data_IF_069551075644
#
_entry.id   IF_069551075644
#
_cell.length_a   1.000
_cell.length_b   1.000
_cell.length_c   1.000
_cell.angle_alpha   90.00
_cell.angle_beta   90.00
_cell.angle_gamma   90.00
#
_symmetry.space_group_name_H-M   'P 1'
#
loop_
_entity.id
_entity.type
_entity.pdbx_description
1 polymer ?
#
# COMPACT_ATOMS: atom_id res chain seq x y z
N UNK A 1 -37.32 -2.92 -4.87
CA UNK A 1 -37.16 -1.97 -5.06
C UNK A 1 -35.98 -1.16 -6.04
N UNK A 2 -36.48 -0.61 -6.80
CA UNK A 2 -35.57 -0.03 -8.12
C UNK A 2 -34.31 0.32 -7.44
N UNK A 3 -32.77 -0.18 -7.89
CA UNK A 3 -31.57 -0.56 -7.29
C UNK A 3 -31.62 1.17 -7.57
N UNK A 4 -31.15 1.85 -6.44
CA UNK A 4 -30.82 3.51 -6.77
C UNK A 4 -29.44 3.31 -7.58
N UNK A 5 -29.44 4.08 -8.38
CA UNK A 5 -28.29 4.26 -9.24
C UNK A 5 -27.09 5.23 -8.99
N UNK A 6 -25.84 4.40 -8.33
CA UNK A 6 -24.70 4.85 -7.99
C UNK A 6 -24.03 5.34 -8.95
N UNK A 7 -23.37 6.81 -9.17
CA UNK A 7 -22.23 6.88 -9.98
C UNK A 7 -21.02 6.94 -8.68
N UNK A 8 -20.25 6.45 -9.55
CA UNK A 8 -19.18 6.05 -9.48
C UNK A 8 -17.67 6.62 -9.70
N UNK A 9 -16.79 7.42 -8.75
CA UNK A 9 -15.25 8.12 -9.07
C UNK A 9 -14.52 6.58 -8.79
N UNK A 10 -13.98 6.17 -9.35
CA UNK A 10 -12.65 5.27 -8.91
C UNK A 10 -11.29 6.34 -9.00
N UNK A 11 -10.76 7.17 -7.87
CA UNK A 11 -9.96 7.63 -7.81
C UNK A 11 -8.32 6.85 -7.76
N UNK A 12 -7.63 7.22 -8.81
CA UNK A 12 -6.23 6.51 -9.10
C UNK A 12 -5.19 7.18 -8.74
N UNK A 13 -3.87 6.56 -8.30
CA UNK A 13 -3.03 6.74 -7.65
C UNK A 13 -1.82 5.81 -8.77
N UNK A 14 -0.35 5.87 -7.86
CA UNK A 14 0.43 5.18 -8.38
C UNK A 14 0.07 3.83 -8.82
N UNK A 15 -0.70 2.86 -7.73
CA UNK A 15 -0.88 1.74 -7.94
C UNK A 15 -1.68 1.86 -9.26
N UNK A 16 -1.83 2.53 -9.96
CA UNK A 16 -3.10 2.28 -11.09
C UNK A 16 -2.10 3.11 -12.22
N UNK A 17 -1.37 3.08 -12.51
CA UNK A 17 -0.47 3.92 -13.24
C UNK A 17 -1.19 5.91 -13.38
N UNK A 18 -1.69 6.17 -12.54
CA UNK A 18 -2.79 7.36 -12.47
C UNK A 18 -3.52 7.33 -13.68
N UNK A 19 -4.77 6.14 -13.30
CA UNK A 19 -5.55 5.53 -14.05
C UNK A 19 -5.71 4.55 -15.65
N UNK A 20 -4.59 5.24 -16.09
CA UNK A 20 -3.89 4.29 -17.51
C UNK A 20 -4.67 2.77 -17.24
N UNK A 21 -4.37 2.11 -16.08
CA UNK A 21 -4.54 0.61 -16.28
C UNK A 21 -5.71 0.30 -15.91
N UNK A 22 -6.98 1.51 -15.54
CA UNK A 22 -8.16 1.21 -15.54
C UNK A 22 -9.17 1.70 -16.14
N UNK A 23 -8.48 2.24 -17.40
CA UNK A 23 -9.91 3.13 -17.93
C UNK A 23 -10.86 2.61 -18.94
N UNK A 24 -10.74 1.20 -18.97
CA UNK A 24 -11.47 -0.21 -19.58
C UNK A 24 -12.67 0.01 -18.63
N UNK A 25 -12.74 0.67 -17.47
CA UNK A 25 -13.80 0.55 -16.13
C UNK A 25 -14.80 1.80 -16.34
N UNK A 26 -14.51 2.76 -17.00
CA UNK A 26 -14.82 3.79 -17.47
C UNK A 26 -16.39 3.77 -17.72
N UNK A 27 -17.38 4.31 -17.87
CA UNK A 27 -18.61 3.81 -18.74
C UNK A 27 -19.85 4.88 -18.02
N UNK A 28 -21.32 4.70 -18.13
CA UNK A 28 -21.97 5.60 -17.96
C UNK A 28 -22.29 6.19 -16.55
N UNK A 29 -21.95 4.88 -15.55
CA UNK A 29 -22.47 5.00 -13.99
C UNK A 29 -20.32 5.38 -13.23
N UNK A 30 -19.81 5.01 -14.07
CA UNK A 30 -18.12 5.04 -13.78
C UNK A 30 -17.32 5.75 -14.53
N UNK A 31 -16.60 6.97 -13.23
CA UNK A 31 -15.12 8.00 -14.38
C UNK A 31 -14.38 7.41 -13.25
N UNK A 32 -13.44 7.34 -13.95
CA UNK A 32 -11.89 6.97 -13.80
C UNK A 32 -11.05 8.13 -13.71
N UNK A 33 -10.33 9.03 -12.45
CA UNK A 33 -10.19 9.91 -12.40
C UNK A 33 -8.96 10.54 -11.57
N UNK A 34 -7.99 11.10 -11.30
CA UNK A 34 -6.72 11.33 -10.54
C UNK A 34 -7.06 11.99 -9.14
N UNK A 35 -6.50 11.97 -8.10
CA UNK A 35 -6.51 12.53 -7.05
C UNK A 35 -6.49 14.09 -7.10
N UNK A 36 -6.98 14.82 -6.37
CA UNK A 36 -6.62 16.42 -6.19
C UNK A 36 -7.71 17.12 -7.44
N UNK A 37 -7.43 18.06 -8.35
CA UNK A 37 -7.87 18.51 -9.22
C UNK A 37 -9.40 17.98 -10.09
N UNK A 38 -8.21 16.67 -10.53
CA UNK A 38 -9.68 15.99 -11.36
C UNK A 38 -11.00 15.54 -10.70
N UNK A 39 -10.29 14.71 -9.62
CA UNK A 39 -11.26 14.47 -8.72
C UNK A 39 -12.30 15.82 -8.45
N UNK A 40 -11.60 16.71 -7.75
CA UNK A 40 -12.95 17.85 -7.83
C UNK A 40 -13.62 18.40 -8.97
N UNK A 41 -12.98 18.23 -10.15
CA UNK A 41 -13.27 18.70 -11.24
C UNK A 41 -14.90 17.77 -11.57
N UNK A 42 -14.31 16.74 -11.72
CA UNK A 42 -15.54 15.44 -11.37
C UNK A 42 -16.63 15.32 -10.19
N UNK A 43 -16.02 15.75 -9.29
CA UNK A 43 -17.47 16.09 -7.78
C UNK A 43 -18.32 17.05 -8.30
N UNK A 44 -17.29 18.29 -8.65
CA UNK A 44 -18.83 19.68 -9.29
C UNK A 44 -18.90 18.91 -10.18
N UNK A 45 -19.04 18.24 -11.55
CA UNK A 45 -20.21 18.13 -12.78
C UNK A 45 -20.70 16.64 -12.76
N UNK A 46 -21.09 16.07 -11.08
CA UNK A 46 -20.98 15.39 -11.28
C UNK A 46 -23.07 14.74 -11.29
N UNK A 47 -23.75 13.92 -11.58
CA UNK A 47 -25.06 14.36 -12.28
C UNK A 47 -26.14 14.46 -10.82
N UNK A 48 -26.84 15.25 -10.84
CA UNK A 48 -28.07 15.45 -9.79
C UNK A 48 -28.97 14.47 -9.70
N UNK A 49 -28.88 13.93 -9.03
CA UNK A 49 -29.94 12.60 -8.36
C UNK A 49 -29.34 11.66 -7.76
N UNK A 50 -28.48 11.16 -8.42
CA UNK A 50 -27.48 9.90 -8.03
C UNK A 50 -26.65 9.90 -6.69
N UNK A 51 -26.87 8.86 -5.70
CA UNK A 51 -25.96 9.01 -4.96
C UNK A 51 -24.26 8.70 -5.57
N UNK A 52 -23.27 9.53 -5.08
CA UNK A 52 -21.64 9.33 -5.46
C UNK A 52 -20.91 8.84 -5.00
N UNK A 53 -20.27 7.82 -4.94
CA UNK A 53 -19.38 6.83 -4.46
C UNK A 53 -17.80 7.14 -4.90
N UNK A 54 -17.07 7.71 -3.83
CA UNK A 54 -15.31 7.88 -4.26
C UNK A 54 -14.66 6.38 -3.93
N UNK A 55 -14.18 6.18 -4.90
CA UNK A 55 -13.50 4.79 -4.19
C UNK A 55 -12.08 5.17 -4.61
N UNK A 56 -11.42 5.05 -3.72
CA UNK A 56 -9.79 5.11 -3.40
C UNK A 56 -9.26 3.63 -4.03
N UNK A 57 -8.36 4.27 -5.53
CA UNK A 57 -8.18 2.69 -6.20
C UNK A 57 -6.66 2.51 -6.01
N UNK A 58 -6.47 1.60 -4.52
CA UNK A 58 -5.08 1.46 -4.10
C UNK A 58 -5.39 -0.63 -3.26
N UNK A 59 -4.39 -0.86 -3.26
CA UNK A 59 -4.37 -2.55 -3.26
C UNK A 59 -3.86 -2.06 -1.28
N UNK A 60 -3.70 -1.30 -0.48
CA UNK A 60 -3.40 -0.81 0.85
C UNK A 60 -1.88 -0.23 0.59
N UNK A 61 -1.47 -0.06 -0.58
CA UNK A 61 0.47 0.84 -0.71
C UNK A 61 -0.05 2.15 -0.62
N UNK A 62 -0.70 3.14 -0.95
CA UNK A 62 -0.83 4.22 -1.23
C UNK A 62 -1.76 4.88 -0.08
N UNK A 63 -1.61 5.16 1.41
CA UNK A 63 -2.50 5.65 2.11
C UNK A 63 -2.85 6.58 2.27
N UNK A 64 -1.80 7.54 1.13
CA UNK A 64 -1.56 9.12 1.08
C UNK A 64 -2.81 9.46 0.13
N UNK A 65 -3.11 8.14 -1.00
CA UNK A 65 -3.87 8.32 -1.87
C UNK A 65 -5.52 8.71 -1.34
N UNK A 66 -5.48 7.54 0.04
CA UNK A 66 -6.89 8.02 0.53
C UNK A 66 -7.45 9.33 1.11
N UNK A 67 -5.88 9.84 2.04
CA UNK A 67 -5.89 10.95 2.55
C UNK A 67 -6.45 12.13 2.11
N UNK A 68 -5.75 11.71 0.74
CA UNK A 68 -6.42 13.29 0.08
C UNK A 68 -7.61 13.14 -0.78
N UNK A 69 -7.96 11.93 -0.92
CA UNK A 69 -9.69 11.41 -1.40
C UNK A 69 -10.41 12.28 -0.88
N UNK A 70 -10.05 12.06 0.30
CA UNK A 70 -11.04 12.69 1.51
C UNK A 70 -11.09 14.56 1.80
N UNK A 71 -9.79 14.19 1.56
CA UNK A 71 -9.61 15.84 1.87
C UNK A 71 -9.92 16.92 0.43
N UNK A 72 -9.70 15.92 -0.39
CA UNK A 72 -10.78 16.59 -1.10
C UNK A 72 -11.98 16.68 -1.86
N UNK A 73 -12.87 15.32 -1.06
CA UNK A 73 -14.40 15.67 -0.58
C UNK A 73 -14.82 16.34 0.48
N UNK A 74 -14.03 16.46 1.31
CA UNK A 74 -14.24 17.33 2.30
C UNK A 74 -14.36 18.86 2.35
N UNK A 75 -13.39 19.24 0.85
CA UNK A 75 -13.43 21.30 0.71
C UNK A 75 -14.60 20.73 -0.01
N UNK A 76 -15.54 20.30 -0.52
CA UNK A 76 -16.70 20.40 -1.54
C UNK A 76 -17.76 21.16 -0.54
N UNK A 77 -18.38 22.17 -0.78
CA UNK A 77 -19.69 23.19 -0.41
C UNK A 77 -20.63 22.15 -0.08
N UNK A 78 -20.90 22.45 1.38
CA UNK A 78 -22.06 21.39 1.88
C UNK A 78 -23.37 21.54 0.57
N UNK A 79 -24.11 20.75 -0.20
CA UNK A 79 -25.15 20.78 -1.04
C UNK A 79 -25.76 19.91 -0.48
N UNK A 80 -27.01 20.31 0.18
CA UNK A 80 -28.51 19.59 0.90
C UNK A 80 -29.01 18.34 0.25
N UNK A 81 -28.92 18.16 -1.03
CA UNK A 81 -29.20 17.15 -1.80
C UNK A 81 -28.34 16.27 -2.71
N UNK A 82 -26.75 16.28 -2.21
CA UNK A 82 -26.02 15.63 -2.96
C UNK A 82 -25.28 15.04 -1.86
N UNK A 83 -25.46 12.86 -2.00
CA UNK A 83 -25.04 12.24 -1.25
C UNK A 83 -23.70 11.63 -1.85
N UNK A 84 -22.30 12.56 -0.80
CA UNK A 84 -21.25 12.10 -1.93
C UNK A 84 -20.61 10.92 -0.31
N UNK A 85 -20.15 9.93 -1.20
CA UNK A 85 -20.00 8.75 0.50
C UNK A 85 -17.97 8.18 -0.32
N UNK A 86 -17.30 8.97 0.58
CA UNK A 86 -15.97 7.58 0.70
C UNK A 86 -16.07 6.83 0.92
N UNK A 87 -15.62 5.42 -0.29
CA UNK A 87 -15.77 3.92 -0.32
C UNK A 87 -14.36 3.76 0.60
N UNK A 88 -14.28 2.59 1.53
CA UNK A 88 -13.24 2.15 2.14
C UNK A 88 -12.11 1.64 0.16
N UNK A 89 -10.81 1.35 0.75
CA UNK A 89 -9.71 1.33 -0.54
C UNK A 89 -10.48 0.44 -1.19
N UNK A 90 -10.14 0.19 -2.47
CA UNK A 90 -10.53 -0.84 -3.26
C UNK A 90 -9.75 -2.06 -2.34
N UNK A 91 -8.75 -2.32 -2.11
CA UNK A 91 -8.73 -3.05 -1.66
C UNK A 91 -7.13 -2.91 -0.64
N UNK A 92 -6.74 -4.09 0.71
CA UNK A 92 -5.94 -3.77 1.65
C UNK A 92 -4.72 -4.56 1.29
N UNK A 93 -3.54 -4.62 2.11
CA UNK A 93 -2.50 -5.70 2.07
C UNK A 93 -3.33 -7.12 2.33
N UNK A 94 -4.25 -7.36 3.34
CA UNK A 94 -4.66 -9.09 3.57
C UNK A 94 -5.30 -9.38 1.96
N UNK A 95 -6.50 -8.58 1.23
CA UNK A 95 -6.72 -8.56 -0.04
C UNK A 95 -5.55 -8.66 -1.26
N UNK A 96 -4.88 -8.03 -0.68
CA UNK A 96 -3.58 -8.19 -1.87
C UNK A 96 -3.14 -9.68 -1.78
N UNK A 97 -2.60 -9.92 -0.84
CA UNK A 97 -2.28 -11.57 -0.38
C UNK A 97 -3.04 -12.26 -0.88
N UNK A 98 -4.02 -12.36 -0.69
CA UNK A 98 -5.25 -13.17 -1.22
C UNK A 98 -5.32 -13.49 -3.23
N UNK A 99 -5.40 -12.13 -3.32
CA UNK A 99 -5.64 -12.46 -4.90
C UNK A 99 -3.92 -12.93 -5.22
N UNK A 100 -2.65 -12.32 -4.98
CA UNK A 100 -1.43 -12.99 -5.26
C UNK A 100 -1.59 -14.24 -5.30
N UNK A 101 -1.99 -14.90 -4.03
CA UNK A 101 -2.12 -16.19 -3.78
C UNK A 101 -2.84 -17.00 -4.62
N UNK A 102 -4.25 -16.33 -5.34
CA UNK A 102 -4.96 -17.13 -5.92
C UNK A 102 -4.47 -17.47 -7.58
N UNK A 103 -3.87 -15.52 -7.74
CA UNK A 103 -2.74 -15.54 -9.16
C UNK A 103 -2.20 -16.38 -9.31
N UNK A 104 -1.19 -16.64 -8.25
CA UNK A 104 0.22 -17.64 -8.27
C UNK A 104 -0.55 -19.15 -8.37
N UNK A 105 -1.25 -19.55 -8.05
CA UNK A 105 -2.14 -21.14 -8.45
C UNK A 105 -2.20 -21.20 -9.40
N UNK A 106 -2.22 -20.63 -10.61
CA UNK A 106 -2.08 -20.58 -12.54
C UNK A 106 -0.84 -21.13 -12.55
N UNK A 107 0.23 -20.53 -11.73
CA UNK A 107 1.35 -20.80 -11.69
C UNK A 107 2.21 -22.19 -11.17
N UNK A 108 3.13 -22.96 -12.09
CA UNK A 108 3.95 -23.93 -11.61
C UNK A 108 5.00 -23.80 -10.28
N UNK A 109 4.30 -24.84 -9.55
CA UNK A 109 4.83 -24.58 -8.16
C UNK A 109 6.25 -24.67 -8.02
N UNK A 110 7.31 -25.34 -9.09
CA UNK A 110 8.53 -24.78 -8.64
C UNK A 110 9.26 -23.89 -9.42
N UNK A 111 8.31 -22.38 -9.79
CA UNK A 111 8.64 -21.82 -10.48
C UNK A 111 8.80 -20.26 -9.63
N UNK A 112 9.82 -19.52 -9.21
CA UNK A 112 9.96 -18.35 -8.43
C UNK A 112 8.84 -17.41 -8.85
N UNK A 113 8.31 -16.87 -7.67
CA UNK A 113 7.35 -15.73 -8.18
C UNK A 113 8.31 -14.31 -7.82
N UNK A 114 8.03 -13.51 -8.71
CA UNK A 114 8.66 -12.07 -8.47
C UNK A 114 7.52 -11.04 -8.30
N UNK A 115 7.18 -10.51 -7.69
CA UNK A 115 5.96 -9.79 -7.17
C UNK A 115 7.03 -7.90 -7.61
N UNK A 116 5.85 -7.74 -8.73
CA UNK A 116 6.05 -6.25 -9.40
C UNK A 116 5.29 -5.26 -8.79
N UNK A 117 5.66 -4.21 -8.58
CA UNK A 117 5.02 -3.05 -8.34
C UNK A 117 5.50 -1.76 -8.64
N UNK A 118 4.72 -0.79 -8.85
CA UNK A 118 5.16 0.66 -8.96
C UNK A 118 6.19 1.18 -7.71
N UNK A 119 7.10 1.88 -7.58
CA UNK A 119 8.15 1.88 -6.18
C UNK A 119 7.44 2.76 -5.46
N UNK A 120 7.48 3.44 -4.65
CA UNK A 120 7.08 3.95 -3.77
C UNK A 120 7.78 5.00 -2.81
N UNK A 121 7.58 5.38 -1.94
CA UNK A 121 8.58 5.70 -0.93
C UNK A 121 8.72 4.38 0.09
N UNK A 122 9.92 4.61 1.22
CA UNK A 122 10.44 3.55 1.25
C UNK A 122 9.59 2.78 2.77
N UNK A 123 8.35 3.39 3.14
CA UNK A 123 7.38 2.46 4.05
C UNK A 123 6.59 1.44 3.11
N UNK A 124 6.03 1.99 1.82
CA UNK A 124 5.05 1.66 0.62
C UNK A 124 5.87 0.01 0.15
N UNK A 125 6.85 0.96 -0.21
CA UNK A 125 7.72 -0.49 -0.37
C UNK A 125 8.48 -1.47 0.07
N UNK A 126 8.58 -1.55 1.81
CA UNK A 126 8.25 -2.53 2.74
C UNK A 126 7.11 -3.27 2.94
N UNK A 127 6.23 -2.43 2.84
CA UNK A 127 4.96 -3.24 2.86
C UNK A 127 4.76 -4.37 1.54
N UNK A 128 5.27 -4.21 0.38
CA UNK A 128 5.17 -5.00 -0.75
C UNK A 128 6.22 -6.45 -0.08
N UNK A 129 7.21 -5.73 0.47
CA UNK A 129 8.12 -6.85 0.98
C UNK A 129 7.45 -8.10 2.12
N UNK A 130 6.60 -7.70 2.72
CA UNK A 130 5.75 -7.88 4.06
C UNK A 130 4.79 -8.83 3.45
N UNK A 131 4.42 -8.39 1.81
CA UNK A 131 2.91 -9.02 1.55
C UNK A 131 3.88 -10.02 0.74
N UNK A 132 5.38 -10.22 -0.36
CA UNK A 132 5.84 -10.60 -0.76
C UNK A 132 5.91 -12.11 0.51
N UNK A 133 6.31 -12.35 1.80
CA UNK A 133 6.75 -12.81 2.79
C UNK A 133 5.69 -13.48 3.04
N UNK A 134 4.24 -12.94 3.56
CA UNK A 134 2.53 -13.90 3.77
C UNK A 134 2.69 -14.24 2.63
N UNK A 135 2.65 -14.09 0.92
CA UNK A 135 2.62 -14.87 -0.45
C UNK A 135 3.28 -15.80 -0.04
N UNK A 136 4.88 -16.13 0.19
CA UNK A 136 5.58 -16.96 0.38
C UNK A 136 5.12 -18.14 1.61
N UNK A 137 4.90 -17.42 2.53
CA UNK A 137 4.62 -18.21 3.71
C UNK A 137 3.31 -19.05 3.65
N UNK A 138 2.13 -19.06 2.87
CA UNK A 138 1.02 -19.31 3.22
C UNK A 138 1.23 -20.21 1.78
N UNK A 139 1.28 -19.76 0.99
CA UNK A 139 1.79 -20.15 -0.69
C UNK A 139 2.33 -21.29 -0.95
N UNK A 140 2.34 -21.64 -2.04
CA UNK A 140 3.30 -23.04 -2.26
C UNK A 140 4.82 -22.79 -3.23
N UNK A 141 5.05 -21.63 -3.36
CA UNK A 141 6.44 -21.52 -4.16
C UNK A 141 7.19 -21.23 -2.70
N UNK A 142 8.04 -22.00 -3.26
CA UNK A 142 9.41 -21.52 -2.13
C UNK A 142 10.06 -20.54 -2.58
N UNK A 143 10.22 -19.42 -3.84
CA UNK A 143 11.17 -18.67 -3.54
C UNK A 143 10.14 -17.32 -4.09
N UNK A 144 9.78 -16.68 -3.45
CA UNK A 144 9.16 -15.18 -3.72
C UNK A 144 10.19 -13.83 -3.27
N UNK A 145 10.17 -13.16 -4.52
CA UNK A 145 10.97 -12.07 -4.75
C UNK A 145 9.92 -10.81 -4.81
N UNK A 146 10.68 -9.39 -4.89
CA UNK A 146 10.08 -8.29 -5.03
C UNK A 146 10.71 -7.40 -6.03
N UNK A 147 10.28 -6.83 -6.87
CA UNK A 147 11.10 -6.18 -7.79
C UNK A 147 9.74 -4.27 -8.04
N UNK A 148 10.34 -3.27 -8.29
CA UNK A 148 9.73 -2.06 -8.21
C UNK A 148 9.89 -1.71 -9.56
N UNK A 149 9.25 -1.38 -10.08
CA UNK A 149 9.31 -0.37 -11.31
C UNK A 149 9.40 0.79 -11.12
N UNK A 150 10.76 1.35 -11.72
CA UNK A 150 11.49 2.86 -11.40
C UNK A 150 11.81 2.88 -9.85
N UNK A 151 12.23 1.71 -9.63
CA UNK A 151 12.96 1.76 -8.15
C UNK A 151 13.87 0.52 -7.71
N UNK A 152 14.48 0.17 -6.96
CA UNK A 152 15.61 -0.65 -6.53
C UNK A 152 14.82 -2.03 -5.45
N UNK A 153 15.05 -3.37 -6.28
CA UNK A 153 15.26 -3.70 -7.24
C UNK A 153 14.14 -3.55 -8.25
N UNK A 154 15.12 -3.42 -9.89
CA UNK A 154 13.58 -3.11 -10.55
C UNK A 154 14.02 -4.69 -10.96
N UNK A 155 12.38 -4.89 -12.12
CA UNK A 155 12.45 -6.02 -12.39
C UNK A 155 13.70 -7.26 -12.89
N UNK A 156 14.12 -6.50 -13.94
CA UNK A 156 15.66 -7.30 -14.62
C UNK A 156 16.48 -8.20 -13.70
N UNK A 157 17.20 -6.87 -12.41
CA UNK A 157 17.56 -7.70 -11.18
C UNK A 157 16.83 -8.27 -10.53
N UNK A 158 15.76 -8.18 -9.94
CA UNK A 158 14.94 -8.83 -9.55
C UNK A 158 14.84 -10.75 -10.36
N UNK A 159 14.48 -10.81 -11.68
CA UNK A 159 14.46 -11.73 -12.37
C UNK A 159 16.14 -12.30 -12.38
N UNK A 160 16.90 -11.54 -12.26
CA UNK A 160 18.49 -12.15 -12.16
C UNK A 160 18.79 -12.64 -10.61
N UNK A 161 18.41 -12.07 -9.45
CA UNK A 161 18.64 -12.66 -8.15
C UNK A 161 17.75 -13.59 -7.92
N UNK A 162 17.04 -13.93 -8.52
CA UNK A 162 16.00 -15.27 -8.80
C UNK A 162 16.84 -16.46 -9.44
N UNK A 163 17.23 -16.20 -10.31
CA UNK A 163 18.64 -16.93 -11.25
C UNK A 163 19.58 -17.61 -10.55
N UNK A 164 20.29 -16.53 -9.92
CA UNK A 164 21.23 -16.68 -8.66
C UNK A 164 21.07 -17.60 -7.93
N UNK A 165 19.70 -17.64 -6.70
CA UNK A 165 19.14 -18.45 -6.16
C UNK A 165 18.58 -19.56 -6.97
N UNK A 166 19.06 -20.07 -8.33
CA UNK A 166 18.78 -21.55 -8.30
C UNK A 166 17.17 -21.71 -9.58
N UNK A 167 16.63 -20.53 -9.73
CA UNK A 167 15.52 -20.89 -10.38
C UNK A 167 15.38 -20.68 -12.10
N UNK A 168 15.16 -22.00 -12.60
CA UNK A 168 15.01 -22.31 -13.77
C UNK A 168 13.90 -21.42 -14.50
N UNK A 169 12.48 -21.42 -13.65
CA UNK A 169 11.48 -20.54 -14.31
C UNK A 169 11.36 -19.22 -12.79
N UNK A 170 10.81 -18.10 -13.81
CA UNK A 170 10.94 -16.95 -12.47
C UNK A 170 9.09 -16.24 -13.58
N UNK A 171 8.13 -16.31 -12.68
CA UNK A 171 6.90 -16.14 -13.24
C UNK A 171 6.66 -14.64 -12.41
N UNK A 172 6.41 -13.75 -13.62
CA UNK A 172 6.09 -12.02 -12.77
C UNK A 172 5.05 -11.83 -12.60
N UNK A 173 4.92 -11.56 -11.55
CA UNK A 173 3.39 -11.36 -11.09
C UNK A 173 3.28 -9.75 -10.75
N UNK A 174 2.01 -9.19 -11.43
CA UNK A 174 1.98 -7.39 -10.93
C UNK A 174 1.38 -7.98 -9.73
N UNK A 175 1.69 -7.20 -8.63
CA UNK A 175 1.26 -6.42 -7.30
C UNK A 175 0.65 -5.02 -7.14
N UNK A 176 -0.15 -4.68 -8.30
CA UNK A 176 -0.92 -3.67 -8.74
C UNK A 176 -1.51 -3.72 -9.74
N UNK A 177 -2.60 -2.68 -10.42
CA UNK A 177 -3.48 -2.82 -11.32
C UNK A 177 -2.44 -2.43 -12.90
N UNK A 178 -1.64 -2.02 -12.72
CA UNK A 178 -0.96 -2.16 -14.15
C UNK A 178 -0.88 -3.69 -14.38
N UNK A 179 -0.20 -4.14 -15.70
CA UNK A 179 0.13 -5.44 -16.47
C UNK A 179 1.55 -5.67 -16.24
N UNK A 180 1.85 -6.54 -15.40
CA UNK A 180 3.43 -7.06 -15.48
C UNK A 180 4.48 -6.45 -16.36
N UNK A 181 5.41 -5.78 -15.93
CA UNK A 181 6.49 -5.62 -17.33
C UNK A 181 7.30 -6.97 -17.10
N UNK A 182 7.64 -7.60 -18.34
CA UNK A 182 8.50 -9.08 -18.16
C UNK A 182 9.78 -8.16 -18.97
N UNK A 183 10.89 -8.73 -17.67
CA UNK A 183 12.24 -8.14 -18.11
C UNK A 183 12.86 -9.20 -18.92
N UNK A 184 14.01 -9.09 -20.14
CA UNK A 184 14.81 -10.09 -20.60
C UNK A 184 15.26 -11.04 -19.43
N UNK A 185 14.98 -12.15 -20.24
CA UNK A 185 15.61 -13.08 -19.33
C UNK A 185 16.84 -13.65 -19.08
N UNK A 186 17.94 -14.27 -18.22
CA UNK A 186 18.89 -14.58 -18.39
C UNK A 186 19.16 -16.00 -18.69
N UNK A 187 20.33 -16.09 -19.02
CA UNK A 187 21.30 -17.33 -19.57
C UNK A 187 20.13 -18.78 -18.85
N UNK A 188 19.77 -19.56 -19.32
CA UNK A 188 18.91 -20.59 -18.63
C UNK A 188 17.83 -20.49 -17.43
N UNK A 189 17.18 -19.45 -17.52
CA UNK A 189 16.14 -18.83 -17.17
C UNK A 189 15.14 -18.55 -17.79
N UNK A 190 13.78 -19.24 -17.52
CA UNK A 190 12.54 -18.59 -18.46
C UNK A 190 12.20 -17.95 -17.50
N UNK A 191 11.38 -16.66 -18.07
CA UNK A 191 10.51 -15.90 -17.57
C UNK A 191 9.12 -15.88 -18.31
N UNK A 192 8.14 -15.96 -17.32
CA UNK A 192 6.81 -16.47 -17.38
C UNK A 192 5.67 -15.20 -16.88
N UNK A 193 4.78 -14.90 -17.96
CA UNK A 193 3.58 -13.73 -17.61
C UNK A 193 2.56 -14.81 -16.51
N UNK A 194 2.99 -14.13 -15.37
CA UNK A 194 1.89 -14.70 -14.74
C UNK A 194 0.21 -14.16 -14.95
N UNK A 195 0.17 -13.13 -15.52
CA UNK A 195 -0.62 -12.41 -15.86
C UNK A 195 -1.16 -11.05 -14.93
N UNK A 196 -2.43 -10.59 -15.43
CA UNK A 196 -2.76 -9.73 -14.31
C UNK A 196 -3.28 -10.39 -13.01
N UNK A 197 -3.39 -9.29 -11.94
CA UNK A 197 -3.51 -9.70 -10.16
C UNK A 197 -5.54 -9.72 -10.47
N UNK A 198 -5.89 -8.85 -11.04
CA UNK A 198 -7.64 -9.88 -11.28
C UNK A 198 -7.68 -9.55 -12.75
N UNK A 199 -8.64 -10.29 -12.96
CA UNK A 199 -9.22 -9.85 -14.41
C UNK A 199 -10.49 -8.91 -14.24
N UNK A 200 -10.98 -8.16 -15.36
CA UNK A 200 -11.18 -6.93 -15.74
C UNK A 200 -12.92 -7.55 -14.83
N UNK A 201 -13.64 -8.59 -14.96
CA UNK A 201 -14.87 -9.40 -14.39
C UNK A 201 -14.80 -8.80 -12.65
N UNK A 202 -13.83 -9.42 -12.17
CA UNK A 202 -13.40 -9.30 -10.69
C UNK A 202 -13.46 -7.85 -10.40
N UNK A 203 -12.31 -7.06 -10.55
CA UNK A 203 -11.75 -5.80 -10.91
C UNK A 203 -13.08 -4.86 -11.02
N UNK A 204 -14.70 -4.86 -11.95
CA UNK A 204 -15.73 -4.51 -11.77
C UNK A 204 -16.52 -4.34 -10.44
N UNK A 205 -16.54 -5.89 -10.25
CA UNK A 205 -17.32 -6.56 -9.11
C UNK A 205 -16.99 -5.88 -7.59
N UNK A 206 -15.37 -5.73 -7.16
CA UNK A 206 -14.65 -5.07 -6.34
C UNK A 206 -15.46 -3.91 -6.22
N UNK A 207 -15.00 -3.39 -7.13
CA UNK A 207 -15.50 -1.32 -7.22
C UNK A 207 -17.07 -1.32 -6.96
N UNK A 208 -17.61 -1.83 -7.86
CA UNK A 208 -19.10 -2.10 -7.65
C UNK A 208 -19.61 -2.77 -6.36
N UNK A 209 -19.10 -3.27 -5.64
CA UNK A 209 -19.27 -3.97 -3.72
C UNK A 209 -18.96 -2.93 -2.98
N UNK A 210 -17.49 -2.24 -3.27
CA UNK A 210 -16.99 -1.24 -2.38
C UNK A 210 -18.05 0.09 -2.54
N UNK A 211 -18.48 0.91 -3.84
CA UNK A 211 -19.54 1.44 -3.84
C UNK A 211 -20.48 1.39 -3.46
N UNK A 212 -21.43 0.38 -3.56
CA UNK A 212 -22.12 0.07 -2.80
C UNK A 212 -22.74 -0.46 -1.30
N UNK A 213 -21.80 -0.71 -0.91
CA UNK A 213 -20.84 -0.74 1.00
C UNK A 213 -21.07 0.61 1.35
N UNK A 214 -20.09 1.87 0.84
CA UNK A 214 -20.09 2.96 0.97
C UNK A 214 -21.49 3.88 0.67
N UNK A 215 -22.34 3.69 0.11
CA UNK A 215 -23.07 4.31 -0.33
C UNK A 215 -24.46 3.71 0.72
N UNK A 216 -24.30 2.20 1.11
CA UNK A 216 -25.37 1.84 2.45
C UNK A 216 -25.48 2.32 3.46
N UNK A 217 -23.81 2.50 3.93
CA UNK A 217 -23.22 3.02 5.47
C UNK A 217 -23.67 4.60 5.17
N UNK A 218 -23.56 5.09 4.44
CA UNK A 218 -24.52 6.37 4.51
C UNK A 218 -25.80 6.58 4.60
N UNK A 219 -26.61 5.67 4.15
CA UNK A 219 -28.06 5.64 4.34
C UNK A 219 -28.66 5.21 6.00
N UNK A 220 -27.47 3.96 6.36
CA UNK A 220 -27.94 3.07 7.34
C UNK A 220 -27.26 4.13 8.52
N UNK A 221 -26.19 4.77 8.30
CA UNK A 221 -26.08 5.35 10.06
C UNK A 221 -25.57 6.41 9.63
N UNK A 222 -25.19 7.20 8.77
CA UNK A 222 -25.22 8.75 7.81
C UNK A 222 -23.13 8.55 8.36
N UNK A 223 -22.57 7.55 7.75
CA UNK A 223 -21.24 7.53 7.56
C UNK A 223 -20.77 7.78 6.17
N UNK A 224 -20.68 9.15 6.18
CA UNK A 224 -19.87 9.53 4.63
C UNK A 224 -18.72 8.71 4.21
N UNK A 225 -18.05 8.04 5.36
CA UNK A 225 -16.65 7.83 5.33
C UNK A 225 -15.07 8.57 5.37
N UNK A 226 -15.85 9.60 5.36
CA UNK A 226 -14.34 11.00 5.83
C UNK A 226 -13.18 10.61 6.57
N UNK A 227 -13.78 10.27 8.07
CA UNK A 227 -13.15 10.06 9.21
C UNK A 227 -11.97 8.80 8.86
N UNK A 228 -12.44 8.05 8.64
CA UNK A 228 -11.49 6.54 8.56
C UNK A 228 -10.57 7.01 7.13
N UNK A 229 -10.79 7.56 6.29
CA UNK A 229 -10.50 7.71 5.05
C UNK A 229 -8.78 8.80 5.23
N UNK A 230 -9.46 10.04 6.07
CA UNK A 230 -8.31 10.76 6.44
C UNK A 230 -7.63 10.24 7.79
N UNK A 231 -8.10 8.99 8.55
CA UNK A 231 -6.90 8.62 9.68
C UNK A 231 -5.99 8.05 8.74
N UNK A 232 -6.38 7.17 7.79
CA UNK A 232 -5.66 6.77 6.84
C UNK A 232 -3.97 6.84 6.48
N UNK A 233 -3.66 7.70 6.13
CA UNK A 233 -2.19 8.31 6.43
C UNK A 233 -1.51 8.95 7.62
N UNK A 234 -2.04 8.69 8.98
CA UNK A 234 -1.56 8.98 9.91
C UNK A 234 -1.23 7.57 10.51
N UNK A 235 -1.73 6.40 9.87
CA UNK A 235 -1.53 4.96 10.48
C UNK A 235 -0.24 4.55 9.99
N UNK A 236 0.29 4.93 8.40
CA UNK A 236 1.49 4.54 7.84
C UNK A 236 3.10 5.49 8.04
N UNK A 237 2.46 6.78 8.73
CA UNK A 237 3.74 7.92 9.35
C UNK A 237 5.36 7.10 9.59
N UNK A 238 5.82 7.74 9.60
CA UNK A 238 7.40 7.48 10.89
C UNK A 238 6.35 7.33 12.10
N UNK A 239 6.63 6.26 12.70
CA UNK A 239 6.41 6.24 14.37
C UNK A 239 6.98 7.46 14.69
N UNK A 240 6.35 8.56 15.48
CA UNK A 240 7.03 9.91 15.89
C UNK A 240 8.09 9.75 16.49
N UNK A 241 9.39 10.13 15.80
CA UNK A 241 10.15 9.77 16.63
C UNK A 241 10.12 11.63 17.48
N UNK A 242 10.55 10.94 18.61
CA UNK A 242 10.86 11.70 19.55
C UNK A 242 11.95 12.70 19.45
N UNK A 243 11.67 14.40 18.49
CA UNK A 243 12.67 15.03 18.97
C UNK A 243 13.72 14.77 20.52
N UNK A 244 14.88 15.26 20.20
CA UNK A 244 15.47 15.42 21.72
C UNK A 244 15.09 16.77 22.57
N UNK A 245 14.04 17.03 21.62
CA UNK A 245 13.40 18.46 22.86
C UNK A 245 11.91 18.45 23.53
N UNK A 246 11.52 17.36 23.78
CA UNK A 246 10.49 17.07 24.54
C UNK A 246 11.08 17.21 25.88
N UNK A 247 10.97 18.76 26.33
CA UNK A 247 11.20 18.87 27.70
C UNK A 247 10.19 18.73 28.80
N UNK A 248 9.88 17.11 29.37
CA UNK A 248 9.15 17.09 30.66
C UNK A 248 9.51 18.11 31.53
N UNK A 249 9.23 19.16 32.00
CA UNK A 249 8.51 20.06 33.29
C UNK A 249 8.26 18.91 34.15
N UNK A 250 8.83 18.04 34.85
CA UNK A 250 9.09 17.68 36.26
C UNK A 250 8.92 19.38 37.25
N UNK A 251 7.62 19.56 37.45
CA UNK A 251 7.39 20.08 38.66
C UNK A 251 7.59 19.88 39.94
N UNK A 252 9.01 19.69 40.54
CA UNK A 252 9.22 18.92 41.76
C UNK A 252 9.05 20.48 42.69
N UNK A 253 8.05 19.50 43.23
CA UNK A 253 8.20 20.46 44.80
C UNK A 253 8.75 20.55 45.71
N UNK A 254 9.12 21.43 46.86
CA UNK A 254 10.25 21.80 47.42
C UNK A 254 10.38 20.51 48.74
N UNK A 255 11.17 19.87 48.78
CA UNK A 255 11.49 19.33 50.08
C UNK A 255 11.84 17.19 50.37
N UNK A 256 13.67 17.39 49.80
CA UNK A 256 14.06 16.27 51.02
C UNK A 256 15.60 16.52 50.51
N UNK A 257 16.38 17.11 51.14
CA UNK A 257 17.68 17.54 51.27
C UNK A 257 18.54 16.01 51.99
N UNK A 258 19.19 14.93 50.58
CA UNK A 258 20.06 14.59 50.81
C UNK A 258 21.42 14.59 50.65
N UNK A 259 22.51 14.36 51.72
CA UNK A 259 23.72 14.86 51.93
C UNK A 259 24.66 13.54 51.42
N UNK A 260 25.42 13.75 50.72
CA UNK A 260 26.22 12.94 50.32
C UNK A 260 27.18 13.26 50.80
N UNK A 261 27.79 11.56 51.06
CA UNK A 261 29.62 11.90 51.52
C UNK A 261 30.30 11.32 50.36
N UNK A 262 31.47 11.65 50.46
CA UNK A 262 32.58 11.52 49.67
C UNK A 262 32.89 9.91 49.31
N UNK A 263 32.72 9.59 47.83
CA UNK A 263 33.62 8.06 47.80
C UNK A 263 34.46 8.54 47.18
N UNK A 264 35.24 6.85 47.13
CA UNK A 264 36.47 6.76 47.27
C UNK A 264 36.85 6.69 45.46
N UNK A 265 38.22 6.53 45.41
CA UNK A 265 38.85 6.95 43.72
C UNK A 265 38.99 5.06 43.73
N UNK A 266 38.37 4.99 42.43
CA UNK A 266 38.72 3.52 42.15
C UNK A 266 39.94 3.22 40.72
N UNK A 267 41.14 3.27 41.14
CA UNK A 267 42.40 3.28 40.32
C UNK A 267 41.98 1.96 39.69
N UNK A 268 42.00 2.13 38.05
CA UNK A 268 42.14 0.99 37.00
C UNK A 268 43.83 0.69 36.62
N UNK A 269 44.17 -0.72 36.81
CA UNK A 269 45.45 -0.96 36.67
C UNK A 269 45.10 -1.31 34.87
N UNK A 270 46.78 -1.09 34.47
CA UNK A 270 46.86 -0.92 32.89
C UNK A 270 47.32 -2.42 32.40
N UNK A 271 47.26 -3.02 31.23
CA UNK A 271 47.26 -4.15 30.48
C UNK A 271 48.91 -4.41 30.49
N UNK A 272 49.52 -5.57 31.03
CA UNK A 272 50.25 -5.99 30.34
C UNK A 272 51.14 -6.68 29.05
N UNK A 273 51.87 -6.61 28.56
CA UNK A 273 52.28 -6.66 27.59
C UNK A 273 53.02 -8.15 27.44
N UNK A 274 52.88 -9.14 26.64
CA UNK A 274 53.63 -10.12 26.73
C UNK A 274 54.22 -10.87 25.40
N UNK A 275 55.86 -11.11 25.62
CA UNK A 275 56.48 -10.98 24.43
C UNK A 275 56.38 -12.55 23.93
N UNK A 276 56.59 -12.69 22.49
CA UNK A 276 57.25 -13.64 21.96
C UNK A 276 58.20 -14.87 22.24
N UNK A 277 57.46 -16.03 21.77
CA UNK A 277 58.64 -17.12 21.79
C UNK A 277 58.46 -18.19 20.96
N UNK A 278 59.16 -18.29 19.35
CA UNK A 278 59.41 -19.79 19.31
C UNK A 278 58.99 -21.18 19.83
N UNK A 279 58.37 -21.97 19.26
CA UNK A 279 58.80 -23.38 18.58
C UNK A 279 57.89 -23.56 17.06
#
# INVERSE_FOLDING_TARGET
MPGTRVHVLAVCGREAGHGTALRHLAGPDTTVVTSGRELHRALAARPAGPDTAVVPMTLGRDPELVADTARTVRALPPEPHRTVAVAEPFGNPEHLVGWLRAAAATVPAEAALLLTAPAGDPYQDAELHRVAHLVRRYGRHRLVEVALTGGDPDPAEGVRRCALLGARQVAVLSASFLPPVLPPAPARTAVLDAGPLLGPAALAAVLAARAAAAVRRLHDSGEDGLAAALAAAGQHGPAHSHGPDGGHDHHHGPGHSHSHGPHAQHTHPSPLTAARSHQ
#
